data_IF_214654669995
#
_entry.id   IF_214654669995
#
_cell.length_a   1.000
_cell.length_b   1.000
_cell.length_c   1.000
_cell.angle_alpha   90.00
_cell.angle_beta   90.00
_cell.angle_gamma   90.00
#
_symmetry.space_group_name_H-M   'P 1'
#
loop_
_entity.id
_entity.type
_entity.pdbx_description
1 polymer ?
#
# COMPACT_ATOMS: atom_id res chain seq x y z
N UNK A 1 9.37 -15.19 -24.80
CA UNK A 1 9.17 -16.23 -23.61
C UNK A 1 7.73 -16.13 -22.89
N UNK A 2 6.56 -16.54 -23.28
CA UNK A 2 5.44 -16.60 -22.26
C UNK A 2 5.02 -16.85 -20.94
N UNK A 3 5.43 -15.32 -20.26
CA UNK A 3 4.90 -15.46 -18.85
C UNK A 3 3.24 -16.25 -19.18
N UNK A 4 2.88 -17.85 -18.37
CA UNK A 4 1.24 -17.82 -18.38
C UNK A 4 0.69 -16.99 -18.08
N UNK A 5 -0.62 -16.43 -18.97
CA UNK A 5 -1.69 -15.86 -18.48
C UNK A 5 -2.56 -17.10 -17.85
N UNK A 6 -2.96 -17.17 -16.27
CA UNK A 6 -3.17 -17.71 -16.17
C UNK A 6 -4.72 -16.70 -15.59
N UNK A 7 -5.59 -16.96 -16.83
CA UNK A 7 -6.79 -15.81 -16.58
C UNK A 7 -7.36 -16.69 -15.96
N UNK A 8 -7.35 -16.29 -13.99
CA UNK A 8 -8.65 -16.35 -13.47
C UNK A 8 -9.82 -16.33 -13.84
N UNK A 9 -10.89 -17.31 -13.46
CA UNK A 9 -12.34 -17.53 -13.82
C UNK A 9 -13.20 -16.55 -13.25
N UNK A 10 -14.29 -15.99 -13.32
CA UNK A 10 -14.82 -14.64 -12.41
C UNK A 10 -15.55 -15.82 -11.21
N UNK A 11 -15.42 -15.23 -10.24
CA UNK A 11 -16.19 -16.35 -8.97
C UNK A 11 -17.14 -15.14 -8.58
N UNK A 12 -18.22 -15.30 -8.33
CA UNK A 12 -19.13 -14.88 -8.12
C UNK A 12 -19.40 -14.98 -6.65
N UNK A 13 -18.99 -16.50 -6.08
CA UNK A 13 -18.95 -16.91 -4.46
C UNK A 13 -18.26 -15.68 -3.99
N UNK A 14 -17.02 -15.73 -4.93
CA UNK A 14 -16.03 -14.63 -4.07
C UNK A 14 -16.60 -13.33 -3.93
N UNK A 15 -17.00 -12.71 -4.87
CA UNK A 15 -17.82 -11.49 -5.24
C UNK A 15 -18.47 -10.94 -4.50
N UNK A 16 -19.56 -12.54 -3.88
CA UNK A 16 -20.88 -12.63 -2.73
C UNK A 16 -20.42 -12.17 -1.32
N UNK A 17 -19.22 -13.04 -1.43
CA UNK A 17 -18.67 -13.57 0.13
C UNK A 17 -17.55 -12.23 0.70
N UNK A 18 -16.81 -12.03 0.07
CA UNK A 18 -16.02 -10.73 0.02
C UNK A 18 -16.31 -9.29 0.27
N UNK A 19 -17.47 -8.66 0.37
CA UNK A 19 -18.35 -7.41 0.44
C UNK A 19 -16.89 -6.83 1.71
N UNK A 20 -16.67 -5.57 0.73
CA UNK A 20 -15.61 -4.35 1.86
C UNK A 20 -16.47 -2.95 1.83
N UNK A 21 -16.51 -2.42 2.66
CA UNK A 21 -16.56 -0.80 2.17
C UNK A 21 -15.52 -0.01 2.72
N UNK A 22 -15.63 1.43 2.46
CA UNK A 22 -14.81 2.01 2.06
C UNK A 22 -15.60 3.56 1.99
N UNK A 23 -14.64 4.38 2.14
CA UNK A 23 -14.88 5.94 1.67
C UNK A 23 -15.33 6.26 0.11
N UNK A 24 -14.99 5.63 -0.78
CA UNK A 24 -15.66 5.33 -2.30
C UNK A 24 -16.47 4.20 -1.94
N UNK A 25 -16.64 3.43 -1.74
CA UNK A 25 -17.73 2.08 -2.03
C UNK A 25 -18.41 1.73 -0.62
N UNK A 26 -19.23 2.77 -0.22
CA UNK A 26 -19.87 3.08 0.62
C UNK A 26 -21.79 1.96 0.59
N UNK A 27 -21.75 1.53 -0.38
CA UNK A 27 -22.86 1.16 -1.34
C UNK A 27 -21.73 -0.44 -1.20
N UNK A 28 -20.91 -0.87 -1.15
CA UNK A 28 -20.34 -2.03 -0.93
C UNK A 28 -18.98 -2.24 -2.34
N UNK A 29 -18.12 -2.72 -2.05
CA UNK A 29 -17.22 -3.25 -3.29
C UNK A 29 -16.51 -4.63 -2.66
N UNK A 30 -15.39 -5.13 -3.54
CA UNK A 30 -14.80 -6.28 -3.36
C UNK A 30 -13.54 -6.32 -2.74
N UNK A 31 -13.10 -6.63 -1.54
CA UNK A 31 -12.30 -6.74 -1.23
C UNK A 31 -10.97 -7.62 -1.92
N UNK A 32 -9.69 -6.90 -1.92
CA UNK A 32 -8.89 -7.39 -3.06
C UNK A 32 -8.67 -8.65 -2.24
N UNK A 33 -7.98 -9.78 -2.25
CA UNK A 33 -7.67 -10.91 -2.30
C UNK A 33 -6.50 -11.22 -1.39
N UNK A 34 -5.81 -9.79 -1.37
CA UNK A 34 -4.68 -9.96 -0.15
C UNK A 34 -5.10 -8.58 0.68
N UNK A 35 -6.36 -8.50 0.62
CA UNK A 35 -7.06 -7.53 1.95
C UNK A 35 -6.52 -7.32 3.52
N UNK A 36 -6.01 -8.59 4.03
CA UNK A 36 -5.93 -8.70 5.22
C UNK A 36 -4.52 -7.95 5.05
N UNK A 37 -3.75 -7.91 3.88
CA UNK A 37 -2.48 -6.95 3.76
C UNK A 37 -2.80 -5.79 3.37
N UNK A 38 -3.41 -5.20 2.28
CA UNK A 38 -3.77 -4.28 1.87
C UNK A 38 -4.58 -3.42 1.70
N UNK A 39 -5.73 -3.75 2.65
CA UNK A 39 -7.18 -3.30 3.00
C UNK A 39 -7.96 -2.70 1.79
N UNK A 40 -7.39 -2.42 1.11
CA UNK A 40 -8.16 -2.20 -0.37
C UNK A 40 -9.60 -3.49 -0.59
N UNK A 41 -10.17 -2.17 -0.92
CA UNK A 41 -11.87 -2.46 -1.44
C UNK A 41 -11.67 -1.96 -2.95
N UNK A 42 -11.85 -3.00 -3.80
CA UNK A 42 -11.91 -2.77 -5.62
C UNK A 42 -13.63 -2.49 -6.05
N UNK A 43 -13.81 -1.81 -6.92
CA UNK A 43 -15.02 -1.52 -7.55
C UNK A 43 -15.72 -2.78 -7.69
N UNK A 44 -17.17 -2.89 -7.83
CA UNK A 44 -17.60 -4.25 -8.03
C UNK A 44 -17.27 -4.76 -9.14
N UNK A 45 -17.29 -3.79 -10.59
CA UNK A 45 -16.65 -4.54 -11.84
C UNK A 45 -15.33 -5.00 -11.91
N UNK A 46 -14.42 -4.60 -11.03
CA UNK A 46 -13.25 -4.83 -11.05
C UNK A 46 -12.78 -5.64 -11.64
N UNK A 47 -13.04 -7.15 -11.51
CA UNK A 47 -12.88 -8.42 -12.26
C UNK A 47 -12.48 -8.60 -13.82
N UNK A 48 -13.79 -7.50 -14.48
CA UNK A 48 -14.38 -7.39 -15.64
C UNK A 48 -13.18 -6.19 -16.40
N UNK A 49 -12.27 -5.41 -15.58
CA UNK A 49 -11.65 -4.49 -15.75
C UNK A 49 -10.06 -4.96 -16.03
N UNK A 50 -9.54 -5.97 -14.75
CA UNK A 50 -8.67 -6.21 -14.81
C UNK A 50 -8.20 -7.81 -14.54
N UNK A 51 -9.22 -8.82 -14.82
CA UNK A 51 -9.56 -10.17 -14.95
C UNK A 51 -8.83 -11.09 -13.39
N UNK A 52 -8.88 -9.98 -12.49
CA UNK A 52 -8.41 -10.83 -11.20
C UNK A 52 -9.35 -10.10 -10.00
N UNK A 53 -8.97 -10.19 -8.63
CA UNK A 53 -9.40 -9.80 -7.83
C UNK A 53 -8.14 -9.87 -7.04
N UNK A 54 -7.26 -8.64 -7.58
CA UNK A 54 -6.39 -7.55 -6.76
C UNK A 54 -6.39 -6.87 -6.87
N UNK A 55 -5.97 -5.55 -6.08
CA UNK A 55 -5.62 -4.40 -6.38
C UNK A 55 -4.31 -3.79 -7.07
N UNK A 56 -4.37 -3.10 -7.37
CA UNK A 56 -3.09 -2.23 -8.37
C UNK A 56 -1.89 -2.45 -7.92
N UNK A 57 -1.64 -2.08 -5.80
CA UNK A 57 -0.68 -2.21 -5.47
C UNK A 57 -0.16 -3.85 -4.90
N UNK A 58 -1.11 -4.70 -4.94
CA UNK A 58 -0.85 -6.25 -4.91
C UNK A 58 -0.25 -6.63 -6.63
N UNK A 59 -0.97 -6.60 -7.48
CA UNK A 59 -0.94 -7.31 -9.03
C UNK A 59 -0.43 -6.60 -10.14
N UNK A 60 -0.51 -4.84 -9.58
CA UNK A 60 -0.14 -4.30 -10.97
C UNK A 60 1.59 -4.96 -11.57
N UNK A 61 1.62 -5.43 -12.38
CA UNK A 61 3.16 -5.83 -13.04
C UNK A 61 4.00 -4.56 -12.93
N UNK A 62 3.46 -3.22 -13.61
CA UNK A 62 4.42 -1.99 -14.07
C UNK A 62 4.39 -1.38 -12.65
N UNK A 63 3.65 -1.03 -11.87
CA UNK A 63 3.48 -0.16 -10.33
C UNK A 63 3.31 -0.96 -9.24
N UNK A 64 2.77 -2.13 -9.12
CA UNK A 64 2.58 -2.73 -7.90
C UNK A 64 3.51 -4.07 -8.05
N UNK A 65 3.61 -4.74 -6.77
CA UNK A 65 4.11 -5.77 -6.14
C UNK A 65 4.61 -7.29 -7.37
N UNK A 66 3.04 -7.21 -8.09
CA UNK A 66 2.85 -8.32 -8.98
C UNK A 66 3.05 -10.08 -8.12
N UNK A 67 1.99 -9.72 -6.92
CA UNK A 67 1.84 -10.26 -6.03
C UNK A 67 1.07 -11.14 -6.82
N UNK A 68 0.62 -12.65 -6.44
CA UNK A 68 -0.46 -13.43 -6.53
C UNK A 68 -1.11 -13.13 -5.07
N UNK A 69 -2.32 -13.80 -4.96
CA UNK A 69 -2.80 -14.60 -3.62
C UNK A 69 -1.86 -14.92 -2.75
N UNK A 70 -1.70 -14.18 -1.71
CA UNK A 70 -0.49 -14.62 -0.33
C UNK A 70 -1.15 -15.72 0.41
N UNK A 71 0.07 -16.22 1.10
CA UNK A 71 -0.49 -17.30 2.13
C UNK A 71 -0.83 -16.43 3.64
N UNK A 72 -1.49 -16.56 3.98
CA UNK A 72 -2.23 -15.89 5.68
C UNK A 72 -2.35 -17.74 6.42
N UNK A 73 -1.93 -17.44 7.85
CA UNK A 73 -2.29 -18.08 8.55
C UNK A 73 -2.46 -17.87 9.94
N UNK A 74 -4.10 -18.40 10.66
CA UNK A 74 -4.21 -18.16 11.94
C UNK A 74 -3.31 -18.84 12.80
N UNK A 75 -2.89 -18.30 13.84
CA UNK A 75 -2.26 -18.49 14.71
C UNK A 75 -2.12 -18.02 15.99
N UNK A 76 -1.83 -18.31 17.37
CA UNK A 76 -1.64 -17.76 18.71
C UNK A 76 -0.05 -17.37 18.91
N UNK A 77 0.81 -17.02 17.98
CA UNK A 77 2.21 -17.18 18.18
C UNK A 77 2.77 -16.20 18.26
N UNK A 78 4.17 -15.32 18.99
CA UNK A 78 4.73 -14.13 18.82
C UNK A 78 5.67 -14.31 17.14
N UNK A 79 5.26 -12.53 16.95
CA UNK A 79 5.78 -11.98 15.83
C UNK A 79 7.50 -12.51 16.35
N UNK A 80 8.17 -12.35 15.48
CA UNK A 80 9.63 -12.48 15.57
C UNK A 80 10.38 -10.87 15.25
N UNK A 81 9.32 -10.18 14.99
CA UNK A 81 9.54 -8.52 14.94
C UNK A 81 9.61 -8.12 15.68
N UNK A 82 8.13 -7.70 16.70
CA UNK A 82 7.73 -6.86 17.22
C UNK A 82 7.81 -7.69 18.49
N UNK A 83 7.63 -8.94 18.55
CA UNK A 83 8.04 -9.68 20.10
C UNK A 83 5.72 -9.77 20.75
N UNK A 84 5.37 -9.32 19.75
CA UNK A 84 4.23 -9.73 20.53
C UNK A 84 3.09 -10.77 19.83
N UNK A 85 2.50 -10.55 20.84
CA UNK A 85 1.40 -12.43 19.70
C UNK A 85 0.56 -11.92 19.78
N UNK A 86 0.34 -12.27 18.25
CA UNK A 86 -0.38 -12.04 17.29
C UNK A 86 -1.34 -13.54 16.73
N UNK A 87 -2.42 -13.12 16.27
CA UNK A 87 -3.83 -13.85 15.53
C UNK A 87 -3.74 -14.17 14.50
N UNK A 88 -2.87 -13.54 13.39
CA UNK A 88 -2.62 -14.12 12.03
C UNK A 88 -1.38 -13.64 11.87
N UNK A 89 -0.77 -14.36 10.59
CA UNK A 89 0.97 -14.38 9.99
C UNK A 89 0.13 -14.35 8.59
N UNK A 90 1.65 -13.40 7.84
CA UNK A 90 1.78 -13.64 6.41
C UNK A 90 2.92 -14.28 6.18
N UNK A 91 2.98 -15.53 5.01
CA UNK A 91 3.94 -15.54 4.54
C UNK A 91 4.65 -14.83 3.76
N UNK A 92 6.04 -14.15 3.73
CA UNK A 92 6.97 -13.22 3.21
C UNK A 92 6.64 -13.79 1.60
N UNK A 93 6.84 -12.59 0.90
CA UNK A 93 6.30 -12.99 -0.65
C UNK A 93 8.07 -13.10 -0.75
N UNK A 94 8.70 -13.17 -0.27
CA UNK A 94 10.26 -12.79 -0.77
C UNK A 94 10.73 -14.66 -1.33
N UNK A 95 9.70 -15.42 -0.91
CA UNK A 95 10.02 -17.22 -1.67
C UNK A 95 10.84 -17.74 -1.07
N UNK A 96 10.44 -17.31 0.71
CA UNK A 96 11.63 -17.97 1.84
C UNK A 96 10.96 -18.75 3.39
N UNK A 97 10.02 -18.46 2.53
CA UNK A 97 9.03 -19.56 4.06
C UNK A 97 8.93 -19.09 5.44
N UNK A 98 9.57 -17.35 5.73
CA UNK A 98 9.32 -16.84 6.80
C UNK A 98 7.91 -16.49 6.79
N UNK A 99 7.27 -16.34 8.03
CA UNK A 99 6.14 -15.59 8.48
C UNK A 99 6.16 -14.23 9.24
N UNK A 100 5.32 -14.18 9.32
CA UNK A 100 5.63 -12.10 9.88
C UNK A 100 4.05 -11.65 10.18
N UNK A 101 3.61 -11.01 11.55
CA UNK A 101 2.60 -10.49 11.44
C UNK A 101 2.31 -9.56 10.78
N UNK A 102 0.86 -9.51 10.51
CA UNK A 102 0.19 -8.03 8.90
C UNK A 102 1.06 -7.03 9.35
N UNK A 103 0.91 -6.28 10.67
CA UNK A 103 1.12 -5.05 10.91
C UNK A 103 2.67 -4.62 10.71
N UNK A 104 3.54 -5.74 11.28
CA UNK A 104 5.57 -5.86 10.24
C UNK A 104 5.54 -5.99 9.08
N UNK A 105 4.70 -7.06 8.22
CA UNK A 105 4.72 -7.16 6.88
C UNK A 105 4.03 -6.14 6.42
N UNK A 106 3.24 -5.47 6.34
CA UNK A 106 3.04 -3.98 6.29
C UNK A 106 4.04 -2.66 6.08
N UNK A 107 4.83 -2.62 7.02
CA UNK A 107 5.85 -1.81 7.32
C UNK A 107 7.32 -1.82 6.66
N UNK A 108 7.37 -3.62 6.51
CA UNK A 108 8.39 -4.33 5.38
C UNK A 108 8.37 -3.98 3.95
N UNK A 109 7.04 -4.00 3.96
CA UNK A 109 6.43 -4.17 2.40
C UNK A 109 5.95 -3.07 1.64
N UNK A 110 5.07 -2.28 2.44
CA UNK A 110 4.62 -1.09 1.52
C UNK A 110 5.50 -0.06 2.53
N UNK A 111 5.13 1.06 2.09
CA UNK A 111 5.82 2.65 2.44
C UNK A 111 4.82 3.32 3.51
N UNK A 112 5.09 3.17 4.64
CA UNK A 112 4.34 3.82 5.64
C UNK A 112 4.37 5.54 5.38
N UNK A 113 2.99 5.87 4.67
CA UNK A 113 3.17 7.49 4.64
C UNK A 113 3.45 8.09 5.86
N UNK A 114 3.54 7.86 7.10
CA UNK A 114 3.86 8.44 8.26
C UNK A 114 5.49 8.91 8.51
N UNK A 115 5.97 8.16 7.85
CA UNK A 115 7.58 8.07 7.50
C UNK A 115 7.72 8.62 6.26
N UNK A 116 7.76 9.09 5.41
CA UNK A 116 8.10 9.44 4.07
C UNK A 116 7.04 10.33 3.29
N UNK A 117 5.89 10.81 3.83
CA UNK A 117 5.09 11.53 3.12
C UNK A 117 5.02 13.55 3.29
N UNK A 118 5.56 14.31 2.78
CA UNK A 118 5.67 15.62 3.18
C UNK A 118 4.35 16.36 2.59
N UNK A 119 3.92 17.22 3.74
CA UNK A 119 3.26 18.37 3.36
C UNK A 119 3.68 18.95 2.54
N UNK A 120 2.67 19.32 1.87
CA UNK A 120 2.44 20.42 0.58
C UNK A 120 2.70 21.89 0.92
N UNK A 121 2.15 22.15 2.22
CA UNK A 121 1.90 23.53 2.59
C UNK A 121 3.47 24.08 2.42
N UNK A 122 4.00 24.06 3.29
CA UNK A 122 5.62 24.53 3.58
C UNK A 122 6.07 24.93 2.08
N UNK A 123 5.52 24.45 0.66
CA UNK A 123 5.99 24.64 -0.14
C UNK A 123 5.26 25.87 -1.10
N UNK A 124 3.72 26.42 -0.25
CA UNK A 124 3.01 27.00 -0.53
C UNK A 124 1.62 26.77 -1.49
N UNK A 125 1.44 25.42 -1.35
CA UNK A 125 0.28 25.06 -1.44
C UNK A 125 -0.83 25.33 -0.54
N UNK A 126 -2.01 25.87 -0.53
CA UNK A 126 -3.09 26.08 0.96
C UNK A 126 -3.38 25.07 1.85
N UNK A 127 -3.72 25.52 3.03
CA UNK A 127 -3.91 24.67 3.84
C UNK A 127 -5.37 23.96 3.41
N UNK A 128 -6.07 22.79 4.45
CA UNK A 128 -6.52 22.17 4.21
C UNK A 128 -8.13 22.80 4.66
N UNK A 129 -9.09 23.39 3.88
CA UNK A 129 -10.38 24.27 4.28
C UNK A 129 -10.98 23.51 5.70
N UNK A 130 -11.16 22.06 5.57
CA UNK A 130 -11.91 21.41 6.66
C UNK A 130 -10.92 22.23 8.04
N UNK A 131 -10.02 22.74 8.32
CA UNK A 131 -9.31 22.77 9.45
C UNK A 131 -8.47 21.33 10.14
N UNK A 132 -8.62 20.54 8.74
CA UNK A 132 -7.78 19.33 9.17
C UNK A 132 -6.20 20.10 8.94
N UNK A 133 -5.33 18.83 10.27
CA UNK A 133 -3.65 18.95 9.99
C UNK A 133 -3.53 17.99 9.51
N UNK A 134 -2.43 18.82 8.80
CA UNK A 134 -1.26 18.17 7.87
C UNK A 134 0.00 18.46 8.14
N UNK A 135 0.31 17.30 9.04
CA UNK A 135 1.83 17.12 9.19
C UNK A 135 2.98 17.78 8.62
N UNK A 136 3.80 19.02 8.42
CA UNK A 136 5.28 18.86 7.33
C UNK A 136 5.80 17.13 7.23
N UNK A 137 5.56 16.50 7.86
CA UNK A 137 5.85 14.95 7.60
C UNK A 137 4.78 13.89 8.07
N UNK A 138 3.90 12.71 7.15
CA UNK A 138 3.65 11.95 8.34
C UNK A 138 1.87 12.22 7.16
N UNK A 139 1.56 11.20 7.53
CA UNK A 139 -0.42 11.21 6.89
C UNK A 139 -0.81 12.70 6.96
N UNK A 140 -1.34 13.15 5.57
CA UNK A 140 -2.12 13.76 4.82
C UNK A 140 -3.38 13.32 5.55
N UNK A 141 -4.09 14.81 5.49
CA UNK A 141 -5.84 15.00 4.93
C UNK A 141 -6.15 14.55 3.92
N UNK A 142 -6.65 13.31 3.67
CA UNK A 142 -7.74 12.90 2.09
C UNK A 142 -9.01 13.39 1.93
N UNK A 143 -8.75 14.44 2.77
CA UNK A 143 -10.42 15.15 2.38
C UNK A 143 -10.88 15.95 0.32
N UNK A 144 -11.53 15.33 0.37
CA UNK A 144 -12.40 15.54 -1.11
C UNK A 144 -11.74 17.64 -1.54
N UNK A 145 -12.37 18.00 -0.95
CA UNK A 145 -11.90 19.90 -0.80
C UNK A 145 -10.76 19.91 -0.95
N UNK A 146 -9.90 19.21 -0.07
CA UNK A 146 -8.32 19.45 -0.16
C UNK A 146 -7.66 18.68 -1.78
N UNK A 147 -8.14 17.58 -1.99
CA UNK A 147 -7.84 17.29 -3.13
C UNK A 147 -8.24 18.10 -4.65
N UNK A 148 -9.23 18.69 -4.69
CA UNK A 148 -9.56 19.96 -5.24
C UNK A 148 -8.37 21.02 -5.38
N UNK A 149 -7.80 21.44 -3.89
CA UNK A 149 -6.74 22.23 -4.15
C UNK A 149 -5.29 21.87 -4.61
N UNK A 150 -5.04 21.19 -3.91
CA UNK A 150 -4.05 20.26 -4.79
C UNK A 150 -3.58 20.34 -6.14
N UNK A 151 -5.05 19.59 -6.71
CA UNK A 151 -5.25 19.75 -8.08
C UNK A 151 -4.80 21.19 -8.98
N UNK A 152 -5.26 21.96 -8.45
CA UNK A 152 -5.28 23.27 -8.45
C UNK A 152 -4.09 23.83 -8.45
N UNK A 153 -3.45 23.89 -7.33
CA UNK A 153 -1.94 24.47 -7.01
C UNK A 153 -0.99 23.75 -7.97
N UNK A 154 -0.93 22.73 -8.19
CA UNK A 154 -0.19 22.08 -9.30
C UNK A 154 -0.50 22.78 -10.38
N UNK A 155 -1.71 22.89 -11.22
CA UNK A 155 -1.88 23.74 -12.47
C UNK A 155 -1.25 24.91 -12.62
N UNK A 156 -1.39 25.91 -11.33
CA UNK A 156 -1.31 27.34 -11.38
C UNK A 156 0.06 27.11 -10.84
N UNK A 157 1.00 26.37 -10.13
CA UNK A 157 2.12 26.71 -9.64
C UNK A 157 3.04 25.40 -9.84
N UNK A 158 3.39 25.04 -10.94
CA UNK A 158 3.62 23.59 -11.48
C UNK A 158 5.80 23.98 -10.60
N UNK A 159 6.71 24.67 -10.96
CA UNK A 159 7.52 25.18 -10.12
C UNK A 159 8.07 24.96 -8.65
N UNK A 160 6.40 25.33 -7.83
CA UNK A 160 6.62 24.82 -6.80
C UNK A 160 6.04 23.10 -6.65
N UNK A 161 5.45 22.76 -7.36
CA UNK A 161 4.96 21.46 -7.07
C UNK A 161 6.00 20.90 -7.44
N UNK A 162 6.73 21.11 -8.60
CA UNK A 162 7.60 20.30 -8.95
C UNK A 162 9.12 20.25 -7.92
N UNK A 163 9.13 21.41 -6.92
CA UNK A 163 10.56 21.81 -5.63
C UNK A 163 9.68 20.68 -4.81
N UNK A 164 8.45 20.74 -4.54
CA UNK A 164 7.82 19.65 -3.57
C UNK A 164 8.46 17.92 -3.99
N UNK A 165 7.38 17.94 -5.14
CA UNK A 165 7.98 16.31 -5.41
C UNK A 165 9.37 15.96 -5.80
N UNK A 166 10.12 16.95 -5.45
CA UNK A 166 11.93 16.51 -5.40
C UNK A 166 12.29 16.28 -4.18
N UNK A 167 11.70 16.97 -3.18
CA UNK A 167 11.55 16.91 -1.46
C UNK A 167 11.05 16.13 -1.57
N UNK A 168 9.90 15.46 -1.56
CA UNK A 168 9.22 14.10 -1.05
C UNK A 168 10.03 12.86 -1.67
N UNK A 169 10.62 12.78 -2.86
CA UNK A 169 11.24 11.73 -3.28
C UNK A 169 12.60 11.92 -2.61
N UNK A 170 13.32 13.14 -2.40
CA UNK A 170 14.24 12.80 -1.44
C UNK A 170 14.52 12.46 -0.08
N UNK A 171 12.78 12.84 0.81
CA UNK A 171 12.73 12.80 1.73
C UNK A 171 12.33 11.16 1.99
N UNK A 172 11.70 10.34 0.89
CA UNK A 172 11.71 9.18 0.81
C UNK A 172 12.84 8.03 0.51
N UNK A 173 14.29 9.02 -0.42
CA UNK A 173 15.41 8.00 -0.34
C UNK A 173 15.85 8.02 1.22
N UNK A 174 15.83 9.34 1.69
CA UNK A 174 17.05 9.80 3.04
C UNK A 174 16.32 9.05 4.55
N UNK A 175 15.14 8.40 4.22
CA UNK A 175 14.18 8.57 5.04
C UNK A 175 14.90 6.59 5.51
N UNK A 176 15.75 5.99 4.86
CA UNK A 176 15.73 4.08 5.00
C UNK A 176 17.46 4.82 5.28
N UNK A 177 17.88 5.73 5.87
CA UNK A 177 19.08 6.13 6.09
C UNK A 177 20.12 5.33 7.49
N UNK A 178 19.15 4.59 8.18
CA UNK A 178 19.75 3.26 9.01
C UNK A 178 20.25 2.55 9.21
N UNK A 179 20.90 1.78 8.58
CA UNK A 179 21.85 0.68 8.31
C UNK A 179 21.05 0.29 9.46
N UNK A 180 20.65 -0.84 8.71
CA UNK A 180 19.61 -2.56 8.90
C UNK A 180 18.52 -2.53 8.90
N UNK A 181 17.46 -1.34 8.61
CA UNK A 181 16.58 -1.23 8.22
C UNK A 181 15.67 -2.26 7.47
N UNK A 182 15.19 -2.65 7.39
CA UNK A 182 14.00 -3.53 6.86
C UNK A 182 12.37 -3.48 6.06
N UNK A 183 12.23 -1.67 6.69
CA UNK A 183 11.17 -1.01 6.43
C UNK A 183 11.39 -0.22 4.79
N UNK A 184 9.94 -0.70 4.01
CA UNK A 184 10.36 -0.34 2.61
C UNK A 184 10.93 -0.55 1.96
N UNK A 185 12.02 -1.75 2.40
CA UNK A 185 13.03 -2.50 1.69
C UNK A 185 12.80 -3.63 0.44
N UNK A 186 11.42 -4.55 1.43
CA UNK A 186 10.73 -5.52 0.28
C UNK A 186 11.81 -6.68 0.68
N UNK A 187 12.66 -6.83 1.80
CA UNK A 187 13.27 -7.72 2.20
C UNK A 187 13.00 -8.44 3.21
N UNK A 188 13.13 -9.76 3.29
CA UNK A 188 13.05 -10.57 4.66
C UNK A 188 13.64 -10.11 5.71
N UNK A 189 13.14 -9.82 6.52
CA UNK A 189 13.97 -9.14 8.27
C UNK A 189 15.13 -10.16 8.71
N UNK A 190 14.28 -11.48 8.39
CA UNK A 190 15.21 -12.68 9.18
C UNK A 190 16.46 -13.38 7.64
N UNK A 191 16.72 -13.74 6.38
CA UNK A 191 17.50 -14.36 5.76
C UNK A 191 17.95 -12.83 4.75
N UNK A 192 16.91 -12.08 4.56
CA UNK A 192 17.37 -10.65 4.17
C UNK A 192 17.19 -11.24 2.86
N UNK A 193 16.75 -12.05 2.25
CA UNK A 193 16.50 -12.12 0.59
C UNK A 193 15.55 -11.21 0.39
N UNK A 194 15.90 -10.59 -0.75
CA UNK A 194 14.67 -9.69 -1.15
C UNK A 194 13.33 -10.34 -1.63
N UNK A 195 12.66 -9.94 -2.10
CA UNK A 195 11.29 -9.54 -2.92
C UNK A 195 12.25 -9.45 -4.79
N UNK A 196 11.87 -10.66 -5.54
CA UNK A 196 12.60 -10.37 -6.74
C UNK A 196 10.88 -11.04 -7.50
N UNK A 197 10.94 -10.02 -8.55
CA UNK A 197 9.41 -10.27 -9.21
C UNK A 197 10.08 -11.54 -9.90
N UNK A 198 8.96 -12.51 -9.92
CA UNK A 198 9.50 -13.68 -10.72
C UNK A 198 8.47 -13.65 -11.98
#
# INVERSE_FOLDING_TARGET
MNPSNFMEYRDLHYEQTNVGYDCQYSEGGIKCKNYELCEHVLPPNWFSCCGNYLCCSCDNSSFGFGWRELEFKDCNEECIICNEIVNKKLKFPANCGHWFCIPCSQNILFWDETRYHLSPEPFGCPPCPNGCVNHIKGKQCYCEAYDEILERWENEYPDKYQEYNDAENLSVQLSETTPGSVFGSKKCPLCRKKYERV
#
